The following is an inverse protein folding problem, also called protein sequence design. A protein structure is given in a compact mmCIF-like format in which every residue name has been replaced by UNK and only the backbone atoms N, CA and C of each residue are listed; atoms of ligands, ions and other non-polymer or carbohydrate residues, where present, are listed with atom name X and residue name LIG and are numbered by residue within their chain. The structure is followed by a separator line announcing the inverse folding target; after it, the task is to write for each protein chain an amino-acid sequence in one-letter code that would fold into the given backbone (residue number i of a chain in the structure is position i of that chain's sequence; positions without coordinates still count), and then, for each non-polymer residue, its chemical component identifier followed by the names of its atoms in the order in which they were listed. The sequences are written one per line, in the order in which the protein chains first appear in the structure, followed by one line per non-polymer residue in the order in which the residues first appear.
data_IF_007747785569
#
_entry.id   IF_007747785569
#
_cell.length_a   1.000
_cell.length_b   1.000
_cell.length_c   1.000
_cell.angle_alpha   90.00
_cell.angle_beta   90.00
_cell.angle_gamma   90.00
#
_symmetry.space_group_name_H-M   'P 1'
#
loop_
_entity.id
_entity.type
_entity.pdbx_description
1 polymer ?
#
# COMPACT_ATOMS: atom_id res chain seq x y z
N UNK A 1 70.14 -24.03 14.13
CA UNK A 1 69.34 -23.78 15.19
C UNK A 1 68.68 -22.78 14.59
N UNK A 2 69.25 -21.38 14.54
CA UNK A 2 68.85 -20.14 13.92
C UNK A 2 67.94 -20.44 12.45
N UNK A 3 68.31 -20.81 11.81
CA UNK A 3 66.90 -21.16 10.58
C UNK A 3 65.93 -21.37 10.84
N UNK A 4 65.55 -22.58 11.83
CA UNK A 4 64.27 -23.19 12.53
C UNK A 4 63.45 -22.31 13.04
N UNK A 5 63.89 -21.60 13.86
CA UNK A 5 63.32 -20.06 14.81
C UNK A 5 62.89 -19.19 13.80
N UNK A 6 63.52 -18.82 12.64
CA UNK A 6 63.01 -17.74 11.99
C UNK A 6 61.93 -18.38 11.17
N UNK A 7 61.88 -19.61 10.82
CA UNK A 7 60.51 -20.29 9.97
C UNK A 7 59.60 -20.05 11.03
N UNK A 8 59.92 -20.78 11.88
CA UNK A 8 58.54 -20.34 12.87
C UNK A 8 58.15 -19.28 13.48
N UNK A 9 58.93 -18.29 13.16
CA UNK A 9 58.23 -17.00 13.70
C UNK A 9 57.56 -16.25 12.62
N UNK A 10 58.19 -16.61 11.03
CA UNK A 10 57.38 -16.15 10.04
C UNK A 10 56.02 -17.33 9.83
N UNK A 11 56.12 -18.21 10.11
CA UNK A 11 54.55 -18.67 10.60
C UNK A 11 54.04 -18.18 11.27
N UNK A 12 53.85 -18.09 12.73
CA UNK A 12 53.18 -17.43 13.59
C UNK A 12 52.65 -15.96 12.96
N UNK A 13 54.05 -15.46 12.53
CA UNK A 13 53.21 -14.12 11.81
C UNK A 13 52.32 -14.22 10.90
N UNK A 14 52.41 -14.75 9.64
CA UNK A 14 51.54 -15.57 9.01
C UNK A 14 50.19 -16.15 9.32
N UNK A 15 50.00 -16.72 10.26
CA UNK A 15 48.68 -17.30 11.01
C UNK A 15 47.57 -16.36 11.07
N UNK A 16 48.58 -15.46 11.61
CA UNK A 16 47.83 -14.34 12.99
C UNK A 16 46.99 -12.58 12.20
N UNK A 17 47.78 -12.56 10.51
CA UNK A 17 47.47 -12.02 9.97
C UNK A 17 46.09 -12.41 9.08
N UNK A 18 45.90 -13.80 9.14
CA UNK A 18 44.99 -14.19 8.03
C UNK A 18 43.81 -14.74 8.92
N UNK A 19 44.03 -14.54 10.18
CA UNK A 19 42.60 -14.90 11.05
C UNK A 19 42.03 -13.56 11.60
N UNK A 20 42.55 -12.66 11.68
CA UNK A 20 42.35 -10.95 11.25
C UNK A 20 41.11 -10.93 10.18
N UNK A 21 42.03 -11.14 8.81
CA UNK A 21 41.60 -11.12 7.59
C UNK A 21 40.41 -11.45 7.34
N UNK A 22 39.81 -13.02 7.74
CA UNK A 22 38.75 -13.30 8.45
C UNK A 22 37.78 -12.72 8.92
N UNK A 23 38.37 -12.27 10.31
CA UNK A 23 37.35 -11.82 11.25
C UNK A 23 36.64 -10.37 10.48
N UNK A 24 37.47 -9.25 9.63
CA UNK A 24 36.80 -8.13 9.22
C UNK A 24 36.02 -8.79 7.99
N UNK A 25 36.71 -9.50 6.95
CA UNK A 25 35.37 -10.24 6.02
C UNK A 25 34.22 -10.12 6.37
N UNK A 26 34.16 -11.18 7.48
CA UNK A 26 33.22 -11.74 8.51
C UNK A 26 32.26 -10.58 8.91
N UNK A 27 32.71 -9.47 9.15
CA UNK A 27 31.89 -8.51 10.02
C UNK A 27 31.79 -7.62 8.70
N UNK A 28 32.65 -7.52 7.79
CA UNK A 28 31.66 -6.74 6.27
C UNK A 28 30.05 -7.18 5.83
N UNK A 29 30.71 -9.01 5.92
CA UNK A 29 28.92 -9.98 6.18
C UNK A 29 27.81 -9.54 6.46
N UNK A 30 28.20 -9.30 7.88
CA UNK A 30 27.24 -9.02 8.54
C UNK A 30 26.59 -7.76 8.25
N UNK A 31 27.60 -6.59 8.33
CA UNK A 31 26.96 -5.41 7.97
C UNK A 31 26.51 -5.56 6.39
N UNK A 32 26.87 -6.28 5.76
CA UNK A 32 25.91 -6.44 4.46
C UNK A 32 24.49 -6.85 4.60
N UNK A 33 24.65 -8.35 5.04
CA UNK A 33 23.31 -8.59 5.53
C UNK A 33 22.25 -7.73 6.53
N UNK A 34 22.71 -7.42 7.35
CA UNK A 34 21.62 -7.02 7.65
C UNK A 34 21.02 -5.69 7.13
N UNK A 35 21.94 -5.00 6.41
CA UNK A 35 21.51 -3.69 4.60
C UNK A 35 20.28 -4.62 4.19
N UNK A 36 20.55 -5.54 3.76
CA UNK A 36 19.99 -6.59 2.79
C UNK A 36 18.54 -6.95 3.54
N UNK A 37 18.51 -7.41 4.73
CA UNK A 37 17.31 -7.14 5.57
C UNK A 37 16.38 -6.24 5.57
N UNK A 38 17.00 -5.12 6.12
CA UNK A 38 15.92 -3.58 6.42
C UNK A 38 15.49 -3.74 4.63
N UNK A 39 16.20 -3.91 4.03
CA UNK A 39 15.55 -3.08 2.61
C UNK A 39 14.49 -4.14 1.96
N UNK A 40 14.85 -5.59 2.59
CA UNK A 40 13.66 -6.89 2.50
C UNK A 40 12.31 -6.21 2.88
N UNK A 41 12.76 -5.68 4.24
CA UNK A 41 10.90 -5.65 5.39
C UNK A 41 10.57 -4.42 4.69
N UNK A 42 11.48 -3.29 4.48
CA UNK A 42 11.17 -2.02 3.89
C UNK A 42 10.04 -1.90 2.97
N UNK A 43 10.65 -2.59 1.76
CA UNK A 43 9.86 -2.50 0.13
C UNK A 43 8.96 -2.71 0.27
N UNK A 44 8.14 -4.02 0.82
CA UNK A 44 6.64 -4.41 1.11
C UNK A 44 5.91 -3.17 1.78
N UNK A 45 6.40 -2.55 2.97
CA UNK A 45 5.24 -2.03 3.63
C UNK A 45 4.70 -0.44 2.72
N UNK A 46 5.82 0.06 2.22
CA UNK A 46 5.48 1.04 1.27
C UNK A 46 4.64 0.51 -0.16
N UNK A 47 4.90 -0.48 -0.78
CA UNK A 47 3.88 -0.50 -1.62
C UNK A 47 2.29 -0.75 -0.95
N UNK A 48 2.59 -1.73 -0.25
CA UNK A 48 1.40 -2.12 0.80
C UNK A 48 0.41 -0.58 0.75
N UNK A 49 0.94 0.36 1.47
CA UNK A 49 0.29 1.46 1.53
C UNK A 49 0.15 2.55 0.35
N UNK A 50 0.84 2.52 -0.47
CA UNK A 50 0.26 2.90 -1.91
C UNK A 50 -0.92 2.11 -2.91
N UNK A 51 -0.82 0.57 -2.56
CA UNK A 51 -2.05 -0.01 -2.75
C UNK A 51 -3.10 0.22 -2.42
N UNK A 52 -3.25 0.24 -0.81
CA UNK A 52 -4.14 0.22 0.07
C UNK A 52 -5.47 2.42 -0.36
N UNK A 53 -3.98 3.13 -0.65
CA UNK A 53 -4.94 4.06 -1.21
C UNK A 53 -5.26 3.91 -2.15
N UNK A 54 -4.54 3.04 -2.94
CA UNK A 54 -5.57 3.12 -4.96
C UNK A 54 -6.90 2.31 -4.61
N UNK A 55 -6.66 1.47 -3.72
CA UNK A 55 -7.66 0.59 -3.70
C UNK A 55 -8.64 1.33 -2.79
N UNK A 56 -8.39 1.98 -1.82
CA UNK A 56 -9.54 3.04 -1.04
C UNK A 56 -10.36 4.07 -2.12
N UNK A 57 -9.62 4.36 -3.13
CA UNK A 57 -9.96 5.69 -4.28
C UNK A 57 -11.01 4.77 -5.40
N UNK A 58 -10.67 3.45 -5.73
CA UNK A 58 -11.39 2.81 -6.67
C UNK A 58 -12.77 2.32 -5.96
N UNK A 59 -12.46 2.06 -4.89
CA UNK A 59 -13.95 1.48 -3.87
C UNK A 59 -14.69 2.75 -3.84
N UNK A 60 -14.47 3.75 -3.54
CA UNK A 60 -15.39 4.93 -3.10
C UNK A 60 -15.91 5.39 -5.02
N UNK A 61 -15.14 5.50 -5.74
CA UNK A 61 -15.45 5.62 -7.30
C UNK A 61 -16.61 4.93 -7.77
N UNK A 62 -16.34 3.56 -7.62
CA UNK A 62 -17.46 2.38 -7.77
C UNK A 62 -18.59 2.72 -6.68
N UNK A 63 -18.57 3.25 -5.16
CA UNK A 63 -19.88 3.53 -4.45
C UNK A 63 -20.80 4.43 -5.22
N UNK A 64 -19.81 6.09 -5.48
CA UNK A 64 -20.31 7.17 -5.79
C UNK A 64 -21.17 6.67 -7.47
N UNK A 65 -20.75 5.63 -8.53
CA UNK A 65 -21.32 5.22 -9.72
C UNK A 65 -22.69 4.41 -9.33
N UNK A 66 -22.54 3.70 -8.15
CA UNK A 66 -23.48 2.45 -7.74
C UNK A 66 -24.77 3.81 -6.57
N UNK A 67 -24.45 4.66 -6.73
CA UNK A 67 -25.07 6.21 -5.62
C UNK A 67 -25.65 6.23 -6.76
N UNK A 68 -25.26 7.15 -7.92
CA UNK A 68 -25.77 7.89 -8.53
C UNK A 68 -26.81 6.99 -10.05
N UNK A 69 -26.28 5.75 -9.93
CA UNK A 69 -27.35 4.78 -10.83
C UNK A 69 -28.30 4.83 -9.76
N UNK A 70 -28.48 4.52 -8.87
CA UNK A 70 -29.90 3.99 -7.79
C UNK A 70 -30.70 5.44 -7.89
N UNK A 71 -29.74 6.85 -7.88
CA UNK A 71 -30.76 8.21 -7.78
C UNK A 71 -31.48 8.32 -9.13
N UNK A 72 -30.41 7.83 -10.20
CA UNK A 72 -30.96 7.63 -11.45
C UNK A 72 -32.30 6.38 -12.04
N UNK A 73 -32.17 5.69 -11.25
CA UNK A 73 -33.22 4.91 -11.46
C UNK A 73 -34.77 4.81 -10.70
N UNK A 74 -34.21 5.73 -9.47
CA UNK A 74 -35.19 6.28 -8.86
C UNK A 74 -36.13 6.94 -9.50
N UNK A 75 -35.66 7.82 -10.26
CA UNK A 75 -36.20 8.73 -11.28
C UNK A 75 -36.50 8.80 -12.31
N UNK A 76 -35.96 7.85 -13.11
CA UNK A 76 -35.91 7.68 -14.61
C UNK A 76 -36.64 5.68 -14.50
N UNK A 77 -37.02 5.21 -13.50
CA UNK A 77 -37.29 3.84 -13.44
C UNK A 77 -37.04 2.79 -14.36
N UNK A 78 -35.18 3.46 -14.70
CA UNK A 78 -34.18 2.59 -15.50
C UNK A 78 -32.84 2.52 -14.88
N UNK A 79 -32.19 1.81 -15.31
CA UNK A 79 -30.56 2.13 -15.33
C UNK A 79 -29.97 2.30 -16.71
N UNK A 80 -28.68 3.63 -16.24
CA UNK A 80 -28.86 3.85 -17.30
C UNK A 80 -27.75 3.18 -18.06
N UNK A 81 -27.23 2.69 -19.32
CA UNK A 81 -26.13 2.10 -19.94
C UNK A 81 -24.76 2.55 -20.22
N UNK A 82 -25.11 4.00 -20.01
CA UNK A 82 -24.07 5.02 -20.23
C UNK A 82 -23.34 5.78 -19.37
N UNK A 83 -22.22 5.78 -18.97
CA UNK A 83 -21.30 6.48 -18.46
C UNK A 83 -21.25 8.14 -18.36
N UNK A 84 -21.50 8.64 -19.73
CA UNK A 84 -21.71 9.92 -20.12
C UNK A 84 -23.08 10.07 -19.42
N UNK A 85 -24.48 9.60 -19.81
CA UNK A 85 -25.52 10.13 -19.37
C UNK A 85 -25.67 10.08 -17.97
N UNK A 86 -24.67 9.53 -16.98
CA UNK A 86 -24.81 9.26 -15.81
C UNK A 86 -23.86 10.75 -15.34
N UNK A 87 -22.79 10.72 -15.56
CA UNK A 87 -22.46 12.16 -15.42
C UNK A 87 -22.79 13.55 -16.25
N UNK A 88 -23.59 13.45 -16.89
CA UNK A 88 -24.33 14.01 -17.28
C UNK A 88 -25.42 14.54 -16.44
N UNK A 89 -26.56 13.41 -16.11
CA UNK A 89 -27.42 13.45 -14.42
C UNK A 89 -26.65 14.03 -13.23
N UNK A 90 -25.08 13.35 -13.29
CA UNK A 90 -24.70 13.94 -12.00
C UNK A 90 -24.27 15.63 -12.15
N UNK A 91 -23.99 16.09 -12.89
CA UNK A 91 -23.82 17.85 -13.57
C UNK A 91 -25.33 18.35 -13.66
N UNK A 92 -26.06 17.85 -13.84
CA UNK A 92 -27.88 18.35 -13.92
C UNK A 92 -28.53 18.47 -12.95
N UNK A 93 -28.06 17.13 -11.95
CA UNK A 93 -29.01 16.92 -10.45
C UNK A 93 -28.50 17.50 -9.60
N UNK A 94 -29.21 19.40 -9.85
CA UNK A 94 -29.83 19.46 -8.71
C UNK A 94 -30.48 18.72 -8.09
N UNK A 95 -30.17 17.79 -7.00
CA UNK A 95 -30.73 16.49 -6.56
C UNK A 95 -32.03 17.04 -6.19
N UNK A 96 -33.38 16.81 -6.61
CA UNK A 96 -34.38 17.06 -5.64
C UNK A 96 -34.73 16.51 -4.55
N UNK A 97 -33.69 17.48 -4.01
CA UNK A 97 -34.18 16.99 -2.24
C UNK A 97 -36.17 16.63 -2.18
N UNK A 98 -36.14 15.41 -2.54
CA UNK A 98 -37.98 15.00 -1.96
C UNK A 98 -38.12 15.27 -0.40
N UNK A 99 -38.45 16.85 0.04
CA UNK A 99 -38.38 17.15 1.22
C UNK A 99 -40.20 17.07 1.32
N UNK A 100 -40.67 15.59 1.51
CA UNK A 100 -41.37 15.06 2.22
C UNK A 100 -42.28 16.05 3.01
N UNK A 101 -43.04 16.63 2.69
CA UNK A 101 -43.69 17.70 3.17
C UNK A 101 -44.59 16.97 4.30
N UNK A 102 -44.56 16.60 5.73
CA UNK A 102 -45.18 15.90 6.14
C UNK A 102 -46.75 16.68 6.21
N UNK A 103 -48.10 15.82 5.42
CA UNK A 103 -49.33 15.80 5.37
C UNK A 103 -50.36 16.26 7.00
N UNK A 104 -50.44 17.49 7.65
CA UNK A 104 -50.89 17.54 8.67
C UNK A 104 -52.13 16.56 9.12
N UNK A 105 -53.01 16.16 8.14
CA UNK A 105 -53.94 15.30 8.30
C UNK A 105 -53.34 13.89 8.11
N UNK A 106 -52.17 13.02 8.07
CA UNK A 106 -52.00 11.90 7.93
C UNK A 106 -52.15 11.13 9.30
N UNK A 107 -53.24 10.52 9.27
CA UNK A 107 -53.82 9.40 11.09
C UNK A 107 -53.37 8.43 10.83
N UNK A 108 -52.14 7.79 9.60
CA UNK A 108 -51.60 6.51 9.86
C UNK A 108 -50.87 6.40 11.37
N UNK A 109 -50.56 6.91 12.00
CA UNK A 109 -49.84 6.83 13.74
C UNK A 109 -51.09 7.04 14.49
N UNK A 110 -52.17 6.26 14.67
CA UNK A 110 -52.62 6.22 16.06
C UNK A 110 -52.34 4.90 16.66
#
# INVERSE_FOLDING_TARGET
MKSIIIKMLIIIRSTSKYYLAIKIVLAIIIIFLGYRVYRSIKTPVEFKRDKEYRELQVIQRLKDIRTTQMIYRAINNKYTASFDTLIEFSHIGDIPIVKIIPDPEDTTFT
#
